data_IF_828122363837
#
_entry.id   IF_828122363837
#
_cell.length_a   1.000
_cell.length_b   1.000
_cell.length_c   1.000
_cell.angle_alpha   90.00
_cell.angle_beta   90.00
_cell.angle_gamma   90.00
#
_symmetry.space_group_name_H-M   'P 1'
#
loop_
_entity.id
_entity.type
_entity.pdbx_description
1 polymer ?
#
# COMPACT_ATOMS: atom_id res chain seq x y z
N UNK A 1 12.88 8.60 -51.47
CA UNK A 1 13.95 7.36 -51.43
C UNK A 1 14.82 7.41 -50.22
N UNK A 2 14.80 6.75 -49.19
CA UNK A 2 14.71 5.38 -48.49
C UNK A 2 14.45 5.53 -47.36
N UNK A 3 13.69 4.76 -46.61
CA UNK A 3 13.18 4.80 -44.89
C UNK A 3 14.34 4.37 -44.62
N UNK A 4 14.73 4.00 -43.25
CA UNK A 4 14.51 3.34 -41.67
C UNK A 4 14.85 3.92 -40.87
N UNK A 5 13.86 3.46 -39.70
CA UNK A 5 13.74 4.22 -38.27
C UNK A 5 14.36 2.92 -37.32
N UNK A 6 14.48 3.40 -35.85
CA UNK A 6 14.77 2.62 -34.87
C UNK A 6 14.79 3.67 -33.75
N UNK A 7 13.71 3.25 -32.83
CA UNK A 7 13.78 3.52 -31.74
C UNK A 7 14.81 3.27 -30.35
N UNK A 8 15.35 4.02 -29.74
CA UNK A 8 16.08 3.68 -28.62
C UNK A 8 15.49 3.77 -27.29
N UNK A 9 15.20 2.19 -26.86
CA UNK A 9 14.85 2.23 -25.32
C UNK A 9 16.10 2.13 -25.00
N UNK A 10 16.22 2.32 -23.44
CA UNK A 10 17.36 1.81 -22.47
C UNK A 10 18.24 2.71 -22.14
N UNK A 11 18.29 2.95 -20.82
CA UNK A 11 20.04 4.10 -20.59
C UNK A 11 21.34 3.30 -20.25
N UNK A 12 21.18 2.51 -21.16
CA UNK A 12 22.35 2.07 -20.95
C UNK A 12 23.54 2.31 -22.17
N UNK A 13 23.22 2.78 -23.12
CA UNK A 13 23.84 3.23 -24.02
C UNK A 13 24.92 4.79 -24.18
N UNK A 14 23.96 5.18 -23.25
CA UNK A 14 24.33 6.55 -23.30
C UNK A 14 26.12 7.27 -22.41
N UNK A 15 26.36 5.82 -21.62
CA UNK A 15 27.90 5.85 -21.16
C UNK A 15 28.69 5.30 -22.24
N UNK A 16 28.24 4.39 -22.67
CA UNK A 16 29.02 3.80 -24.26
C UNK A 16 29.40 4.96 -24.98
N UNK A 17 28.58 5.77 -25.40
CA UNK A 17 28.77 6.73 -26.31
C UNK A 17 29.68 7.64 -26.27
N UNK A 18 29.89 7.92 -24.67
CA UNK A 18 31.16 8.94 -23.96
C UNK A 18 32.04 8.67 -23.79
N UNK A 19 32.62 7.49 -24.17
CA UNK A 19 33.97 6.63 -24.06
C UNK A 19 34.43 6.62 -25.77
N UNK A 20 33.61 6.29 -26.55
CA UNK A 20 34.31 5.96 -28.05
C UNK A 20 34.69 7.54 -28.34
N UNK A 21 34.08 8.59 -27.90
CA UNK A 21 34.20 9.91 -28.44
C UNK A 21 35.98 10.34 -27.46
N UNK A 22 36.54 9.87 -26.66
CA UNK A 22 37.60 10.35 -26.25
C UNK A 22 38.53 9.87 -26.47
N UNK A 23 38.31 8.47 -27.21
CA UNK A 23 39.97 7.72 -28.02
C UNK A 23 40.73 8.69 -28.60
N UNK A 24 40.41 9.87 -29.32
CA UNK A 24 41.30 11.03 -30.08
C UNK A 24 42.49 11.88 -29.00
N UNK A 25 41.61 11.96 -27.79
CA UNK A 25 42.29 12.99 -26.99
C UNK A 25 43.54 12.24 -26.16
N UNK A 26 43.19 10.97 -25.70
CA UNK A 26 44.72 9.98 -24.87
C UNK A 26 45.51 10.24 -26.17
N UNK A 27 45.55 10.20 -27.14
CA UNK A 27 46.76 10.23 -28.04
C UNK A 27 47.74 11.07 -28.16
N UNK A 28 47.31 11.93 -27.65
CA UNK A 28 47.92 13.28 -27.47
C UNK A 28 48.93 13.64 -25.95
N UNK A 29 48.40 12.92 -25.10
CA UNK A 29 49.43 13.07 -23.90
C UNK A 29 50.47 12.05 -24.00
N UNK A 30 51.76 12.57 -23.02
CA UNK A 30 53.02 12.36 -22.89
C UNK A 30 52.89 10.97 -22.01
N UNK A 31 54.11 9.98 -22.42
CA UNK A 31 53.53 8.64 -22.21
C UNK A 31 53.73 8.50 -20.01
N UNK A 32 53.73 9.69 -19.21
CA UNK A 32 53.44 9.58 -17.75
C UNK A 32 52.01 9.88 -17.25
N UNK A 33 51.46 10.17 -18.47
CA UNK A 33 49.93 10.65 -18.19
C UNK A 33 48.84 9.53 -18.57
N UNK A 34 49.38 8.92 -19.94
CA UNK A 34 48.50 7.67 -20.57
C UNK A 34 48.62 6.70 -19.22
N UNK A 35 49.78 7.03 -18.29
CA UNK A 35 49.66 5.68 -16.79
C UNK A 35 48.62 5.85 -16.24
N UNK A 36 49.02 7.40 -15.76
CA UNK A 36 47.62 7.90 -14.95
C UNK A 36 46.13 7.78 -15.34
N UNK A 37 45.99 7.82 -15.97
CA UNK A 37 44.25 7.88 -16.80
C UNK A 37 44.42 5.86 -17.62
N UNK A 38 45.16 5.05 -17.24
CA UNK A 38 45.23 3.42 -17.25
C UNK A 38 44.53 3.42 -16.02
N UNK A 39 45.48 3.73 -14.92
CA UNK A 39 44.95 3.41 -13.51
C UNK A 39 44.17 3.65 -13.39
N UNK A 40 43.40 5.27 -13.80
CA UNK A 40 42.15 5.80 -12.93
C UNK A 40 40.96 5.13 -13.35
N UNK A 41 41.24 4.45 -14.92
CA UNK A 41 40.26 3.86 -15.75
C UNK A 41 39.85 2.22 -15.28
N UNK A 42 40.99 1.80 -14.81
CA UNK A 42 40.86 0.62 -14.35
C UNK A 42 40.61 0.66 -12.79
N UNK A 43 40.10 1.55 -11.70
CA UNK A 43 40.02 2.16 -10.85
C UNK A 43 38.57 2.42 -10.60
N UNK A 44 38.43 3.21 -12.14
CA UNK A 44 36.80 3.54 -12.17
C UNK A 44 35.70 1.80 -12.37
N UNK A 45 36.66 1.21 -13.29
CA UNK A 45 36.04 -0.50 -13.88
C UNK A 45 35.85 -1.11 -12.54
N UNK A 46 37.21 -1.13 -11.63
CA UNK A 46 36.72 -2.25 -10.55
C UNK A 46 35.82 -1.51 -9.69
N UNK A 47 35.42 -0.12 -9.24
CA UNK A 47 34.60 0.25 -8.45
C UNK A 47 33.17 0.15 -9.04
N UNK A 48 33.06 -0.01 -10.32
CA UNK A 48 31.60 0.05 -10.65
C UNK A 48 31.27 -1.46 -10.50
N UNK A 49 32.57 -2.60 -11.12
CA UNK A 49 32.41 -3.72 -11.08
C UNK A 49 31.77 -4.20 -9.84
N UNK A 50 32.27 -3.63 -8.76
CA UNK A 50 32.30 -4.31 -6.93
C UNK A 50 30.92 -3.17 -6.91
N UNK A 51 30.30 -2.66 -7.11
CA UNK A 51 29.57 -1.54 -6.89
C UNK A 51 27.83 -2.63 -7.39
N UNK A 52 27.92 -3.44 -8.84
CA UNK A 52 27.31 -3.87 -9.55
C UNK A 52 27.25 -5.16 -8.62
N UNK A 53 28.31 -6.32 -8.42
CA UNK A 53 28.08 -7.24 -7.46
C UNK A 53 27.46 -7.69 -6.57
N UNK A 54 27.48 -5.96 -5.78
CA UNK A 54 27.64 -6.02 -4.08
C UNK A 54 25.57 -5.78 -4.31
N UNK A 55 25.10 -4.79 -5.76
CA UNK A 55 23.76 -4.29 -5.97
C UNK A 55 22.92 -5.73 -6.41
N UNK A 56 23.74 -6.35 -6.86
CA UNK A 56 22.95 -8.14 -7.69
C UNK A 56 23.09 -8.58 -5.69
N UNK A 57 23.91 -9.11 -4.89
CA UNK A 57 23.95 -9.80 -4.02
C UNK A 57 22.91 -9.37 -2.90
N UNK A 58 22.73 -7.94 -2.67
CA UNK A 58 21.42 -7.42 -2.31
C UNK A 58 20.30 -7.41 -2.65
N UNK A 59 19.96 -7.64 -3.85
CA UNK A 59 18.68 -7.85 -4.57
C UNK A 59 18.39 -9.56 -5.11
N UNK A 60 19.46 -10.48 -3.96
CA UNK A 60 19.31 -11.78 -4.35
C UNK A 60 18.89 -12.03 -2.77
N UNK A 61 19.62 -11.29 -1.63
CA UNK A 61 19.13 -11.72 -0.33
C UNK A 61 17.98 -10.90 -0.03
N UNK A 62 17.38 -9.34 -0.44
CA UNK A 62 15.99 -8.83 -0.57
C UNK A 62 15.12 -9.89 -1.33
N UNK A 63 15.11 -10.46 -2.10
CA UNK A 63 14.43 -11.75 -2.84
C UNK A 63 14.21 -12.72 -2.01
N UNK A 64 15.79 -13.79 -1.51
CA UNK A 64 15.40 -14.64 -0.32
C UNK A 64 14.23 -14.04 0.18
N UNK A 65 14.83 -13.11 0.62
CA UNK A 65 14.24 -12.87 2.82
C UNK A 65 12.50 -12.56 2.30
N UNK A 66 12.15 -11.72 0.89
CA UNK A 66 10.86 -11.96 0.58
C UNK A 66 10.14 -12.83 0.75
N UNK A 67 11.13 -14.09 -0.32
CA UNK A 67 10.71 -15.72 -0.85
C UNK A 67 10.57 -16.70 0.85
N UNK A 68 11.42 -15.91 1.45
CA UNK A 68 11.22 -17.24 3.22
C UNK A 68 9.92 -16.37 4.21
N UNK A 69 9.85 -14.65 3.72
CA UNK A 69 8.41 -14.86 4.57
C UNK A 69 7.06 -14.65 3.73
N UNK A 70 7.07 -15.43 2.68
CA UNK A 70 5.89 -16.01 1.95
C UNK A 70 5.35 -16.93 2.36
N UNK A 71 5.69 -18.03 2.96
CA UNK A 71 4.76 -19.06 3.80
C UNK A 71 3.81 -18.11 4.66
N UNK A 72 3.58 -17.15 5.22
CA UNK A 72 2.42 -16.63 5.74
C UNK A 72 1.90 -16.26 4.80
N UNK A 73 1.73 -16.05 3.84
CA UNK A 73 1.23 -15.05 2.76
C UNK A 73 1.00 -15.81 1.78
N UNK A 74 1.49 -17.00 1.51
CA UNK A 74 0.76 -18.40 0.59
C UNK A 74 -0.74 -18.52 0.48
N UNK A 75 -1.68 -18.71 1.43
CA UNK A 75 -2.37 -19.00 1.66
C UNK A 75 -3.51 -17.60 1.26
N UNK A 76 -3.05 -16.50 1.45
CA UNK A 76 -3.53 -15.20 0.88
C UNK A 76 -3.32 -14.93 -0.23
N UNK A 77 -2.66 -15.89 -0.89
CA UNK A 77 -2.18 -15.33 -2.66
C UNK A 77 -2.97 -16.51 -3.23
N UNK A 78 -2.88 -18.20 -2.28
CA UNK A 78 -4.00 -18.61 -3.20
C UNK A 78 -5.54 -17.69 -3.38
N UNK A 79 -5.54 -17.53 -1.80
CA UNK A 79 -6.84 -17.20 -1.99
C UNK A 79 -7.37 -15.76 -2.71
N UNK A 80 -6.74 -15.04 -2.96
CA UNK A 80 -6.55 -13.86 -3.96
C UNK A 80 -7.02 -14.65 -5.08
N UNK A 81 -6.15 -15.35 -5.45
CA UNK A 81 -5.96 -16.18 -6.82
C UNK A 81 -7.56 -17.23 -7.13
N UNK A 82 -7.65 -17.08 -6.16
CA UNK A 82 -9.30 -17.85 -6.28
C UNK A 82 -10.57 -16.87 -6.46
N UNK A 83 -10.16 -15.98 -5.67
CA UNK A 83 -11.39 -14.91 -5.46
C UNK A 83 -11.32 -13.79 -6.85
N UNK A 84 -10.25 -13.72 -7.56
CA UNK A 84 -9.91 -12.56 -8.34
C UNK A 84 -10.69 -12.88 -9.76
N UNK A 85 -10.81 -14.35 -10.06
CA UNK A 85 -11.57 -14.82 -11.07
C UNK A 85 -12.96 -14.60 -11.34
N UNK A 86 -13.37 -14.70 -9.65
CA UNK A 86 -15.20 -14.55 -9.59
C UNK A 86 -15.17 -13.30 -9.35
N UNK A 87 -14.65 -12.46 -9.57
CA UNK A 87 -14.71 -10.67 -9.64
C UNK A 87 -15.07 -10.60 -10.87
N UNK A 88 -14.48 -10.76 -11.79
CA UNK A 88 -14.76 -10.70 -13.46
C UNK A 88 -15.99 -11.41 -13.78
N UNK A 89 -16.76 -12.05 -13.11
CA UNK A 89 -18.20 -11.66 -13.67
C UNK A 89 -19.45 -10.87 -13.17
N UNK A 90 -18.56 -10.35 -11.94
CA UNK A 90 -19.16 -9.54 -11.72
C UNK A 90 -19.72 -8.13 -12.79
N UNK A 91 -20.96 -7.96 -12.29
CA UNK A 91 -21.75 -6.22 -13.55
C UNK A 91 -20.68 -5.36 -13.47
N UNK A 92 -20.35 -4.84 -14.28
CA UNK A 92 -19.57 -3.99 -14.75
C UNK A 92 -19.91 -2.79 -13.60
N UNK A 93 -21.32 -2.39 -13.61
CA UNK A 93 -21.19 -1.23 -12.68
C UNK A 93 -20.92 -1.43 -11.04
N UNK A 94 -20.90 -2.60 -10.91
CA UNK A 94 -20.85 -3.34 -9.31
C UNK A 94 -18.93 -2.91 -9.15
N UNK A 95 -18.29 -3.16 -10.48
CA UNK A 95 -16.89 -2.96 -10.27
C UNK A 95 -16.28 -1.63 -10.29
N UNK A 96 -16.79 -0.63 -11.15
CA UNK A 96 -16.61 0.26 -11.24
C UNK A 96 -16.90 1.06 -9.88
N UNK A 97 -18.23 1.43 -9.20
CA UNK A 97 -18.88 1.47 -8.29
C UNK A 97 -17.76 0.63 -6.93
N UNK A 98 -17.93 -0.25 -6.88
CA UNK A 98 -16.77 -1.10 -5.83
C UNK A 98 -15.39 -0.40 -5.64
N UNK A 99 -14.68 -0.63 -6.74
CA UNK A 99 -13.35 -0.03 -7.14
C UNK A 99 -13.14 1.85 -6.98
N UNK A 100 -14.27 2.51 -7.09
CA UNK A 100 -13.90 3.81 -6.79
C UNK A 100 -14.69 3.75 -5.31
N UNK A 101 -14.96 3.00 -4.98
CA UNK A 101 -15.10 3.18 -3.47
C UNK A 101 -14.02 2.78 -2.76
N UNK A 102 -12.68 2.87 -2.98
CA UNK A 102 -11.57 2.62 -2.80
C UNK A 102 -11.00 3.61 -2.59
N UNK A 103 -10.93 4.88 -3.36
CA UNK A 103 -10.43 5.71 -3.40
C UNK A 103 -10.14 7.07 -2.20
N UNK A 104 -11.57 6.87 -1.32
CA UNK A 104 -11.23 7.76 0.37
C UNK A 104 -10.38 6.92 0.96
N UNK A 105 -10.26 5.27 0.90
CA UNK A 105 -9.12 4.67 1.60
C UNK A 105 -8.05 5.12 1.11
N UNK A 106 -7.44 5.25 -0.09
CA UNK A 106 -6.05 5.04 -0.60
C UNK A 106 -5.78 6.82 -0.40
N UNK A 107 -6.67 7.51 -0.56
CA UNK A 107 -6.04 9.01 -0.82
C UNK A 107 -5.23 9.34 0.59
N UNK A 108 -5.67 8.99 1.78
CA UNK A 108 -4.76 9.87 3.01
C UNK A 108 -3.53 8.97 3.35
N UNK A 109 -3.34 8.03 2.99
CA UNK A 109 -1.82 7.78 3.24
C UNK A 109 -1.17 7.81 1.85
N UNK A 110 -1.67 7.83 0.70
CA UNK A 110 -0.60 8.82 -0.22
C UNK A 110 -0.77 10.07 -0.02
N UNK A 111 -1.67 11.02 0.04
CA UNK A 111 -1.69 12.26 0.94
C UNK A 111 -0.41 12.31 2.32
N UNK A 112 -0.24 11.84 2.95
CA UNK A 112 0.66 11.33 3.66
C UNK A 112 2.23 11.13 3.14
N UNK A 113 2.16 10.17 2.10
CA UNK A 113 3.79 10.22 1.51
C UNK A 113 3.82 11.12 0.60
N UNK A 114 3.06 11.46 -0.33
CA UNK A 114 3.77 12.44 -1.18
C UNK A 114 3.80 13.72 -1.50
N UNK A 115 2.54 14.33 -0.37
CA UNK A 115 2.06 16.11 -0.41
C UNK A 115 2.84 16.53 1.28
N UNK A 116 2.87 15.91 2.22
CA UNK A 116 3.17 16.58 3.47
C UNK A 116 4.24 15.90 4.16
N UNK A 117 4.57 14.60 3.46
CA UNK A 117 5.82 13.85 4.75
C UNK A 117 5.56 13.83 5.47
N UNK A 118 4.35 13.67 6.39
CA UNK A 118 3.58 14.29 8.15
C UNK A 118 2.38 13.54 8.13
N UNK A 119 2.33 13.54 9.28
CA UNK A 119 0.69 12.41 9.58
C UNK A 119 -0.07 14.09 10.21
N UNK A 120 -1.23 13.39 9.57
CA UNK A 120 -2.59 14.25 9.90
C UNK A 120 -3.36 13.35 10.39
N UNK A 121 -3.34 13.79 11.61
CA UNK A 121 -5.04 13.29 12.62
C UNK A 121 -6.18 13.14 11.94
N UNK A 122 -6.43 14.38 11.09
CA UNK A 122 -7.65 14.55 11.14
C UNK A 122 -7.73 13.78 9.53
N UNK A 123 -6.94 13.49 8.65
CA UNK A 123 -7.17 13.00 7.49
C UNK A 123 -6.89 11.34 7.82
N UNK A 124 -6.40 10.94 8.82
CA UNK A 124 -6.60 9.57 9.51
C UNK A 124 -8.15 9.22 9.98
N UNK A 125 -8.63 10.20 10.88
CA UNK A 125 -9.80 10.21 10.91
C UNK A 125 -10.87 10.11 9.90
N UNK A 126 -11.15 10.85 8.92
CA UNK A 126 -11.63 10.98 7.63
C UNK A 126 -11.78 9.72 7.20
N UNK A 127 -10.57 8.98 7.15
CA UNK A 127 -10.57 8.19 6.36
C UNK A 127 -11.26 6.73 7.42
N UNK A 128 -11.31 6.70 8.49
CA UNK A 128 -11.86 5.92 9.76
C UNK A 128 -13.16 6.14 9.34
N UNK A 129 -13.99 7.29 9.35
CA UNK A 129 -14.92 8.17 9.37
C UNK A 129 -15.52 7.27 8.06
N UNK A 130 -15.25 7.39 6.82
CA UNK A 130 -15.75 6.98 5.67
C UNK A 130 -15.80 5.05 5.48
N UNK A 131 -14.67 4.29 6.36
CA UNK A 131 -15.04 2.84 7.22
C UNK A 131 -16.15 2.87 7.59
N UNK A 132 -16.58 3.78 8.77
CA UNK A 132 -17.86 3.65 8.99
C UNK A 132 -18.68 3.81 8.17
N UNK A 133 -19.10 4.31 7.05
CA UNK A 133 -20.29 4.44 5.94
C UNK A 133 -19.93 3.66 5.30
N UNK A 134 -18.66 2.84 5.13
CA UNK A 134 -18.77 1.19 4.61
C UNK A 134 -19.66 0.15 4.90
N UNK A 135 -19.22 0.15 6.64
CA UNK A 135 -19.75 -0.93 7.49
C UNK A 135 -21.02 -0.60 7.63
N UNK A 136 -21.84 0.78 7.27
CA UNK A 136 -23.45 0.99 7.42
C UNK A 136 -24.14 0.56 5.99
N UNK A 137 -23.37 0.46 4.56
CA UNK A 137 -23.91 0.24 3.71
C UNK A 137 -24.06 -1.17 3.60
N UNK A 138 -22.82 -1.88 4.62
CA UNK A 138 -22.86 -3.34 4.47
C UNK A 138 -24.45 -4.23 4.72
N UNK A 139 -24.33 -3.20 6.06
CA UNK A 139 -25.44 -3.52 7.15
C UNK A 139 -26.86 -3.31 6.23
N UNK A 140 -26.98 -2.61 5.60
CA UNK A 140 -27.67 -2.22 4.65
C UNK A 140 -27.84 -3.65 3.25
N UNK A 141 -26.94 -3.85 2.99
CA UNK A 141 -26.99 -4.88 1.76
C UNK A 141 -27.72 -6.21 2.30
N UNK A 142 -27.20 -6.83 3.52
CA UNK A 142 -27.60 -7.50 4.24
C UNK A 142 -29.00 -7.63 4.84
N UNK A 143 -29.53 -6.34 5.36
CA UNK A 143 -31.31 -6.05 5.69
C UNK A 143 -31.66 -6.48 3.58
N UNK A 144 -31.12 -6.11 2.43
CA UNK A 144 -31.52 -6.07 1.35
C UNK A 144 -31.73 -7.27 0.83
N UNK A 145 -30.75 -8.51 1.59
CA UNK A 145 -31.14 -10.01 0.99
C UNK A 145 -32.40 -10.70 1.97
N UNK A 146 -32.51 -10.24 3.41
CA UNK A 146 -33.50 -10.43 4.41
C UNK A 146 -34.51 -10.30 4.28
N UNK A 147 -35.08 -8.72 3.45
CA UNK A 147 -36.21 -8.64 3.92
C UNK A 147 -37.45 -9.15 2.61
N UNK A 148 -37.22 -9.88 1.65
CA UNK A 148 -37.92 -10.43 0.65
C UNK A 148 -38.61 -11.62 1.50
N UNK A 149 -39.95 -11.92 1.60
CA UNK A 149 -40.78 -13.07 2.48
C UNK A 149 -39.78 -14.61 1.57
N UNK A 150 -39.63 -14.94 0.28
CA UNK A 150 -38.99 -15.47 -0.38
C UNK A 150 -37.32 -15.24 -0.28
N UNK A 151 -36.93 -14.55 0.00
CA UNK A 151 -35.55 -14.05 -0.01
C UNK A 151 -34.74 -15.17 0.40
N UNK A 152 -33.54 -15.19 0.12
CA UNK A 152 -32.22 -16.36 0.56
C UNK A 152 -32.06 -16.27 1.82
N UNK A 153 -32.04 -14.93 2.60
CA UNK A 153 -32.03 -15.33 3.97
C UNK A 153 -33.02 -14.55 4.60
N UNK A 154 -33.42 -15.40 6.18
CA UNK A 154 -34.85 -15.21 6.92
C UNK A 154 -34.28 -13.87 7.32
N UNK A 155 -35.41 -12.71 7.89
CA UNK A 155 -35.63 -11.71 8.62
C UNK A 155 -35.42 -12.15 10.00
N UNK A 156 -34.48 -13.16 10.34
CA UNK A 156 -34.46 -13.32 12.11
C UNK A 156 -33.28 -12.44 12.85
N UNK A 157 -33.62 -12.40 13.87
CA UNK A 157 -32.74 -11.64 15.16
C UNK A 157 -31.45 -11.70 14.71
N UNK A 158 -31.05 -12.41 14.29
CA UNK A 158 -29.55 -12.68 13.81
C UNK A 158 -29.26 -12.22 12.74
N UNK A 159 -29.36 -12.56 11.66
CA UNK A 159 -29.21 -11.68 10.60
C UNK A 159 -29.36 -10.10 10.93
N UNK A 160 -30.43 -10.02 11.09
CA UNK A 160 -30.56 -8.55 11.47
C UNK A 160 -30.11 -7.56 12.28
N UNK A 161 -29.52 -8.77 13.39
CA UNK A 161 -28.24 -7.77 14.43
C UNK A 161 -26.74 -8.02 14.12
N UNK A 162 -26.65 -8.84 13.22
CA UNK A 162 -25.01 -8.81 12.57
C UNK A 162 -25.07 -7.81 11.63
N UNK A 163 -25.72 -7.49 10.73
CA UNK A 163 -25.86 -6.32 10.21
C UNK A 163 -25.84 -4.69 11.08
N UNK A 164 -25.99 -4.98 11.91
CA UNK A 164 -25.82 -3.39 12.46
C UNK A 164 -24.57 -3.21 13.58
N UNK A 165 -24.27 -4.63 13.93
CA UNK A 165 -22.96 -4.56 14.56
C UNK A 165 -22.05 -3.91 14.64
N UNK A 166 -21.25 -4.48 13.15
CA UNK A 166 -20.41 -3.31 12.59
C UNK A 166 -20.32 -2.05 12.64
N UNK A 167 -21.33 -1.28 12.10
CA UNK A 167 -21.40 0.09 12.00
C UNK A 167 -21.51 0.80 13.66
N UNK A 168 -22.28 0.16 14.41
CA UNK A 168 -21.86 0.33 15.59
C UNK A 168 -21.03 0.30 16.31
N UNK A 169 -20.09 -0.64 15.99
CA UNK A 169 -18.81 -0.66 16.45
C UNK A 169 -17.32 0.41 15.66
N UNK A 170 -17.78 0.73 14.50
CA UNK A 170 -16.99 1.67 13.82
C UNK A 170 -17.48 2.81 14.67
N UNK A 171 -18.87 3.00 14.71
CA UNK A 171 -19.41 4.83 15.27
C UNK A 171 -18.85 4.82 16.85
N UNK A 172 -18.75 4.03 17.51
CA UNK A 172 -18.11 3.58 19.07
C UNK A 172 -16.44 4.17 19.01
N UNK A 173 -15.78 3.28 18.14
CA UNK A 173 -14.59 3.64 18.07
C UNK A 173 -14.23 5.06 17.44
N UNK A 174 -14.74 5.99 16.93
CA UNK A 174 -15.05 7.39 16.31
C UNK A 174 -15.02 8.09 17.41
N UNK A 175 -15.83 8.07 18.25
CA UNK A 175 -16.26 8.59 19.41
C UNK A 175 -15.21 8.64 20.50
N UNK A 176 -13.95 7.67 20.30
CA UNK A 176 -13.19 7.43 21.01
C UNK A 176 -11.38 8.25 21.44
N UNK A 177 -11.95 8.85 20.39
CA UNK A 177 -11.39 10.55 19.89
C UNK A 177 -9.64 10.10 19.50
N UNK A 178 -8.84 9.49 19.19
CA UNK A 178 -8.07 8.90 18.62
C UNK A 178 -7.78 8.17 17.56
N UNK A 179 -7.58 9.14 16.22
CA UNK A 179 -7.64 8.50 15.03
C UNK A 179 -6.94 7.17 14.82
N UNK A 180 -5.87 6.86 15.78
CA UNK A 180 -5.44 5.50 15.63
C UNK A 180 -5.91 4.24 16.21
N UNK A 181 -6.87 4.40 17.01
CA UNK A 181 -8.10 3.79 17.95
C UNK A 181 -9.02 3.35 16.59
N UNK A 182 -9.68 4.65 16.12
CA UNK A 182 -10.90 4.63 15.68
C UNK A 182 -10.11 3.70 13.61
N UNK A 183 -8.79 3.86 13.52
CA UNK A 183 -8.70 2.99 12.29
C UNK A 183 -8.76 1.31 12.55
N UNK A 184 -7.91 1.41 14.07
CA UNK A 184 -7.96 0.16 14.09
C UNK A 184 -9.48 -0.84 14.23
N UNK A 185 -10.02 0.01 14.88
CA UNK A 185 -11.72 -0.86 15.47
C UNK A 185 -12.34 -0.54 13.77
N UNK A 186 -12.71 0.40 12.98
CA UNK A 186 -12.85 -0.20 11.64
C UNK A 186 -11.68 -0.85 10.84
N UNK A 187 -10.73 -1.23 10.94
CA UNK A 187 -9.88 -2.29 10.25
C UNK A 187 -10.87 -3.71 10.82
N UNK A 188 -10.97 -3.53 12.02
CA UNK A 188 -11.61 -4.67 12.60
C UNK A 188 -13.01 -5.25 12.42
N UNK A 189 -14.01 -4.06 12.11
CA UNK A 189 -15.17 -4.17 11.23
C UNK A 189 -15.05 -4.35 10.29
N UNK A 190 -14.09 -4.25 9.24
CA UNK A 190 -14.39 -4.19 7.56
C UNK A 190 -13.95 -5.82 7.57
N UNK A 191 -12.81 -6.03 8.06
CA UNK A 191 -12.11 -7.49 8.19
C UNK A 191 -13.37 -8.84 8.93
N UNK A 192 -13.93 -8.26 10.12
CA UNK A 192 -15.43 -9.16 10.44
C UNK A 192 -16.39 -9.13 9.38
N UNK A 193 -16.79 -7.98 9.15
CA UNK A 193 -17.74 -7.89 8.23
C UNK A 193 -18.05 -8.31 7.38
N UNK A 194 -16.73 -9.07 6.49
CA UNK A 194 -16.11 -9.54 5.29
C UNK A 194 -16.24 -11.15 5.76
N UNK A 195 -15.68 -11.36 6.87
CA UNK A 195 -16.00 -12.25 7.23
C UNK A 195 -16.97 -13.52 7.70
N UNK A 196 -17.99 -12.35 7.95
CA UNK A 196 -19.35 -12.50 8.04
C UNK A 196 -20.57 -13.13 6.80
N UNK A 197 -20.23 -12.14 5.71
CA UNK A 197 -19.87 -12.11 4.48
C UNK A 197 -20.19 -13.12 3.79
N UNK A 198 -18.43 -14.01 4.09
CA UNK A 198 -17.97 -15.20 3.26
C UNK A 198 -18.85 -16.24 3.76
N UNK A 199 -19.34 -16.33 5.02
CA UNK A 199 -20.46 -17.76 5.46
C UNK A 199 -21.62 -17.21 4.67
N UNK A 200 -22.18 -16.64 4.25
CA UNK A 200 -23.14 -16.18 3.87
C UNK A 200 -23.67 -17.01 2.40
N UNK A 201 -24.19 -18.33 2.20
CA UNK A 201 -23.98 -18.91 0.73
C UNK A 201 -24.90 -18.42 0.26
N UNK A 202 -25.98 -18.07 0.45
CA UNK A 202 -26.64 -16.73 0.12
C UNK A 202 -26.71 -15.47 -0.94
N UNK A 203 -25.01 -15.09 -0.88
CA UNK A 203 -24.65 -14.33 -2.08
C UNK A 203 -24.05 -14.74 -3.17
N UNK A 204 -24.36 -13.95 -4.77
CA UNK A 204 -23.34 -14.33 -5.50
C UNK A 204 -21.74 -14.62 -4.90
N UNK A 205 -21.60 -15.71 -6.05
CA UNK A 205 -19.82 -15.84 -6.12
C UNK A 205 -18.98 -14.67 -6.28
N UNK A 206 -19.73 -13.90 -7.61
CA UNK A 206 -19.44 -12.56 -7.37
C UNK A 206 -18.97 -11.83 -6.81
N UNK A 207 -20.12 -11.35 -5.63
CA UNK A 207 -20.01 -10.63 -4.54
C UNK A 207 -19.04 -10.96 -3.52
N UNK A 208 -18.83 -12.40 -3.31
CA UNK A 208 -17.91 -12.29 -2.60
C UNK A 208 -16.26 -12.01 -2.87
N UNK A 209 -16.08 -12.74 -4.33
CA UNK A 209 -14.83 -11.99 -4.45
C UNK A 209 -14.43 -10.80 -4.55
N UNK A 210 -15.74 -9.88 -5.20
CA UNK A 210 -15.75 -8.29 -5.03
C UNK A 210 -15.66 -7.62 -3.41
N UNK A 211 -16.47 -8.34 -2.43
CA UNK A 211 -16.37 -8.73 -1.25
C UNK A 211 -14.70 -8.05 -0.37
N UNK A 212 -14.07 -9.61 -1.16
CA UNK A 212 -13.07 -9.69 -0.49
C UNK A 212 -11.81 -8.91 -1.05
N UNK A 213 -11.75 -8.43 -2.29
CA UNK A 213 -11.08 -7.56 -3.11
C UNK A 213 -11.01 -5.98 -2.38
N UNK A 214 -12.33 -5.86 -2.04
CA UNK A 214 -12.50 -4.21 -1.59
C UNK A 214 -11.94 -4.16 0.44
N UNK A 215 -12.69 -4.94 0.45
CA UNK A 215 -11.92 -4.94 1.97
C UNK A 215 -10.27 -5.47 2.12
N UNK A 216 -9.39 -6.15 1.60
CA UNK A 216 -8.39 -6.23 1.09
C UNK A 216 -7.55 -4.97 1.10
N UNK A 217 -8.47 -4.06 -0.20
CA UNK A 217 -7.71 -2.68 -0.22
C UNK A 217 -8.03 -1.68 0.98
N UNK A 218 -8.91 -1.25 1.41
CA UNK A 218 -9.21 -0.46 2.53
C UNK A 218 -8.74 -1.20 4.03
N UNK A 219 -8.49 -2.36 4.25
CA UNK A 219 -7.78 -2.75 4.92
C UNK A 219 -6.03 -2.37 5.12
N UNK A 220 -5.43 -2.59 4.33
CA UNK A 220 -4.42 -2.67 3.69
C UNK A 220 -3.89 -1.14 3.58
N UNK A 221 -5.02 -0.46 3.23
CA UNK A 221 -4.40 1.14 3.31
C UNK A 221 -4.27 2.00 4.57
N UNK A 222 -5.38 1.48 5.35
CA UNK A 222 -5.88 1.86 6.88
C UNK A 222 -4.67 1.78 7.72
N UNK A 223 -4.07 -0.10 7.17
CA UNK A 223 -2.62 0.03 8.06
C UNK A 223 -1.70 0.52 7.42
N UNK A 224 -1.47 0.68 6.46
CA UNK A 224 -0.31 1.51 5.77
C UNK A 224 -0.69 3.14 6.58
N UNK A 225 -1.70 3.92 6.73
CA UNK A 225 -2.17 5.36 7.49
C UNK A 225 -1.37 4.55 8.86
N UNK A 226 -1.64 3.71 9.52
CA UNK A 226 -1.21 3.34 10.93
C UNK A 226 0.12 2.87 11.11
N UNK A 227 0.86 2.57 10.41
CA UNK A 227 2.45 2.28 10.03
C UNK A 227 2.98 3.70 9.50
N UNK A 228 2.71 4.31 9.24
CA UNK A 228 3.08 6.25 8.43
C UNK A 228 2.83 7.09 9.92
N UNK A 229 1.93 6.91 10.15
CA UNK A 229 1.60 7.56 12.09
C UNK A 229 2.71 6.55 12.69
N UNK A 230 3.29 5.70 12.84
CA UNK A 230 4.35 4.74 13.83
C UNK A 230 5.87 5.43 13.33
N UNK A 231 5.71 5.29 12.13
CA UNK A 231 7.25 6.31 11.31
C UNK A 231 7.63 7.35 11.06
N UNK A 232 6.96 8.19 10.76
CA UNK A 232 6.52 9.64 11.08
C UNK A 232 7.10 10.13 12.25
N UNK A 233 5.93 9.33 13.34
CA UNK A 233 6.33 10.11 15.05
C UNK A 233 7.60 9.70 15.44
N UNK A 234 8.36 8.93 14.74
CA UNK A 234 9.78 8.31 15.39
C UNK A 234 10.79 9.15 14.65
N UNK A 235 10.33 9.71 13.22
CA UNK A 235 11.75 11.04 13.17
C UNK A 235 11.13 12.76 13.86
N UNK A 236 9.80 13.07 14.02
CA UNK A 236 9.74 13.57 14.51
C UNK A 236 10.80 13.83 15.98
N UNK A 237 10.95 13.02 16.62
CA UNK A 237 11.42 12.58 18.36
C UNK A 237 12.86 12.78 17.59
N UNK A 238 13.19 11.79 16.68
CA UNK A 238 14.39 12.16 16.62
C UNK A 238 15.13 13.43 16.33
N UNK A 239 14.55 14.48 15.40
CA UNK A 239 14.61 15.64 14.55
C UNK A 239 14.51 17.11 16.34
N UNK A 240 14.06 16.17 17.40
CA UNK A 240 13.64 17.34 18.22
C UNK A 240 15.05 16.82 19.37
N UNK A 241 16.09 17.62 19.37
CA UNK A 241 17.02 17.29 20.35
C UNK A 241 16.61 17.65 21.71
N UNK A 242 16.95 16.18 22.34
CA UNK A 242 16.32 16.27 23.38
C UNK A 242 16.47 17.13 24.56
N UNK A 243 17.40 18.43 25.03
CA UNK A 243 17.48 19.49 25.75
C UNK A 243 15.70 20.46 25.37
N UNK A 244 15.61 20.36 23.85
CA UNK A 244 14.33 21.15 23.48
C UNK A 244 13.07 20.37 23.87
N UNK A 245 12.89 19.09 23.94
CA UNK A 245 11.88 18.43 24.53
C UNK A 245 11.35 18.64 26.00
N UNK A 246 12.39 18.44 26.83
CA UNK A 246 12.79 18.62 28.27
C UNK A 246 12.32 19.57 28.74
N UNK A 247 12.97 20.88 27.46
CA UNK A 247 12.32 22.47 28.09
C UNK A 247 10.85 22.51 27.78
N UNK A 248 9.76 21.38 26.67
CA UNK A 248 8.69 22.14 26.16
C UNK A 248 8.19 21.26 27.64
N UNK A 249 8.50 20.24 27.82
CA UNK A 249 7.58 19.23 28.72
C UNK A 249 7.74 19.77 30.32
N UNK A 250 9.12 20.70 30.89
CA UNK A 250 8.76 21.63 32.39
C UNK A 250 7.89 22.90 31.70
N UNK A 251 7.78 23.57 30.45
CA UNK A 251 6.78 24.87 30.85
C UNK A 251 5.50 23.60 30.23
N UNK A 252 5.20 23.05 30.17
CA UNK A 252 3.90 22.21 30.11
C UNK A 252 3.28 21.79 31.77
N UNK A 253 4.02 21.40 32.41
CA UNK A 253 4.37 21.21 33.68
C UNK A 253 4.39 22.77 34.76
N UNK A 254 4.24 23.63 34.27
CA UNK A 254 4.85 25.43 35.30
C UNK A 254 3.50 25.99 34.92
#
# INVERSE_FOLDING_TARGET
MLQLGARCLGSNIMLQCKARSAVPLINSLNGHQKCQVSVHQARLFSVTSNLNLDYKDQIKQLKKAVSSGTEPVKPLISFLKAEIPSYKSAPDAAKYLGLGGLVPFVLPPLHCLFILHMYDPNIAYLQALYGGCILSFLGGVRWGFSLPSNGPLKPDFNNLSISVAPPLIAWGGLMLGSPGLSIFVTMCGLSGAAYLDSKVKAYPKWYHGLRYLLTVGAVSSLFLTLVLKALLKSKDQEYLPEGVAEAIRKARQS
#
